data_IF_486466817943
#
_entry.id   IF_486466817943
#
_cell.length_a   1.000
_cell.length_b   1.000
_cell.length_c   1.000
_cell.angle_alpha   90.00
_cell.angle_beta   90.00
_cell.angle_gamma   90.00
#
_symmetry.space_group_name_H-M   'P 1'
#
loop_
_entity.id
_entity.type
_entity.pdbx_description
1 polymer ?
#
# COMPACT_ATOMS: atom_id res chain seq x y z
N UNK A 1 -6.88 16.77 -12.94
CA UNK A 1 -5.89 17.16 -11.46
C UNK A 1 -5.51 15.79 -11.03
N UNK A 2 -4.35 15.63 -10.89
CA UNK A 2 -4.05 14.62 -10.23
C UNK A 2 -3.24 14.58 -8.93
N UNK A 3 -3.08 13.41 -8.08
CA UNK A 3 -2.75 13.71 -7.18
C UNK A 3 -1.05 13.74 -7.11
N UNK A 4 -0.43 14.57 -6.31
CA UNK A 4 1.00 14.60 -6.58
C UNK A 4 1.51 13.53 -6.06
N UNK A 5 2.82 13.57 -6.40
CA UNK A 5 3.61 11.28 -6.15
C UNK A 5 3.70 11.42 -4.20
N UNK A 6 3.96 12.54 -3.47
CA UNK A 6 3.86 13.31 -2.17
C UNK A 6 2.25 12.28 -1.63
N UNK A 7 1.11 13.09 -2.24
CA UNK A 7 -0.03 12.71 -2.14
C UNK A 7 -0.20 11.26 -2.04
N UNK A 8 0.38 10.83 -2.94
CA UNK A 8 0.25 9.21 -3.35
C UNK A 8 0.82 8.48 -2.54
N UNK A 9 2.21 8.82 -2.11
CA UNK A 9 3.03 7.86 -1.31
C UNK A 9 2.44 8.28 0.09
N UNK A 10 1.78 8.88 0.86
CA UNK A 10 1.50 9.09 1.89
C UNK A 10 0.10 8.36 2.17
N UNK A 11 -0.72 7.96 1.07
CA UNK A 11 -1.62 7.17 1.30
C UNK A 11 -1.39 5.64 1.27
N UNK A 12 0.01 5.21 0.93
CA UNK A 12 0.50 4.00 1.28
C UNK A 12 0.81 4.11 2.90
N UNK A 13 0.40 3.03 3.68
CA UNK A 13 0.85 2.78 5.06
C UNK A 13 2.56 2.40 4.63
N UNK A 14 3.36 1.73 3.72
CA UNK A 14 4.40 1.61 4.14
C UNK A 14 5.65 3.07 3.55
N UNK A 15 4.48 3.95 3.20
CA UNK A 15 5.18 5.51 2.97
C UNK A 15 5.50 5.34 1.77
N UNK A 16 5.47 4.77 0.96
CA UNK A 16 5.59 4.87 -0.75
C UNK A 16 4.89 3.81 -1.49
N UNK A 17 4.64 4.58 -2.83
CA UNK A 17 4.41 3.46 -3.89
C UNK A 17 5.80 2.23 -4.18
N UNK A 18 5.07 1.47 -4.23
CA UNK A 18 5.93 -0.09 -4.79
C UNK A 18 6.54 0.16 -6.34
N UNK A 19 7.93 -0.02 -6.45
CA UNK A 19 8.74 0.03 -7.86
C UNK A 19 8.22 -0.82 -8.48
N UNK A 20 8.42 -0.35 -9.99
CA UNK A 20 8.33 -2.03 -11.12
C UNK A 20 9.20 -3.33 -10.54
N UNK A 21 10.15 -2.89 -9.44
CA UNK A 21 11.64 -3.64 -9.86
C UNK A 21 10.81 -4.68 -8.73
N UNK A 22 10.06 -4.13 -7.31
CA UNK A 22 9.62 -5.26 -6.44
C UNK A 22 8.50 -5.86 -6.94
N UNK A 23 7.76 -5.30 -8.25
CA UNK A 23 6.87 -5.55 -8.27
C UNK A 23 7.09 -6.83 -9.32
N UNK A 24 8.00 -6.96 -10.28
CA UNK A 24 8.99 -7.86 -10.78
C UNK A 24 9.02 -9.06 -9.90
N UNK A 25 9.93 -8.66 -8.51
CA UNK A 25 10.96 -9.73 -7.29
C UNK A 25 9.21 -10.26 -6.70
N UNK A 26 7.74 -10.35 -7.16
CA UNK A 26 6.90 -11.12 -6.41
C UNK A 26 6.44 -11.51 -7.57
N UNK A 27 6.46 -10.92 -8.68
CA UNK A 27 6.41 -12.31 -10.16
C UNK A 27 7.50 -13.47 -10.12
N UNK A 28 9.05 -12.90 -10.24
CA UNK A 28 9.51 -13.69 -10.24
C UNK A 28 9.64 -14.91 -9.01
N UNK A 29 9.34 -14.71 -8.16
CA UNK A 29 8.78 -15.75 -6.91
C UNK A 29 8.17 -17.04 -6.99
N UNK A 30 6.74 -16.13 -7.75
CA UNK A 30 6.17 -16.92 -8.43
C UNK A 30 6.04 -17.85 -9.73
N UNK A 31 7.30 -17.45 -10.10
CA UNK A 31 7.77 -18.22 -11.23
C UNK A 31 8.87 -19.12 -10.54
N UNK A 32 9.04 -19.30 -9.74
CA UNK A 32 10.13 -20.33 -8.73
C UNK A 32 9.58 -21.56 -8.30
N UNK A 33 9.87 -22.51 -8.04
CA UNK A 33 9.69 -23.68 -7.33
C UNK A 33 9.29 -23.55 -6.02
N UNK A 34 10.02 -22.09 -5.56
CA UNK A 34 9.31 -22.01 -3.77
C UNK A 34 8.06 -21.48 -3.66
N UNK A 35 7.08 -20.91 -4.62
CA UNK A 35 5.89 -21.24 -4.98
C UNK A 35 4.83 -22.12 -5.33
N UNK A 36 5.82 -23.44 -5.37
CA UNK A 36 4.98 -24.59 -6.16
C UNK A 36 3.97 -25.15 -5.62
N UNK A 37 3.11 -24.09 -4.33
CA UNK A 37 1.45 -24.98 -3.52
C UNK A 37 1.13 -23.62 -3.47
N UNK A 38 1.21 -22.51 -4.41
CA UNK A 38 0.97 -21.31 -4.75
C UNK A 38 0.12 -21.44 -5.90
N UNK A 39 -1.15 -21.53 -5.72
CA UNK A 39 -2.01 -21.66 -7.61
C UNK A 39 -3.48 -20.91 -6.95
N UNK A 40 -4.36 -20.62 -8.13
CA UNK A 40 -5.52 -20.18 -8.40
C UNK A 40 -5.76 -18.56 -6.89
N UNK A 41 -4.51 -17.93 -6.76
CA UNK A 41 -4.62 -17.29 -5.61
C UNK A 41 -4.21 -15.71 -5.96
N UNK A 42 -4.91 -14.50 -5.76
CA UNK A 42 -4.59 -13.35 -5.63
C UNK A 42 -3.65 -12.71 -4.92
N UNK A 43 -2.04 -12.67 -4.82
CA UNK A 43 -1.11 -12.05 -4.07
C UNK A 43 -1.50 -10.37 -3.66
N UNK A 44 -1.61 -9.83 -3.05
CA UNK A 44 -1.68 -8.31 -3.14
C UNK A 44 -0.25 -7.64 -2.46
N UNK A 45 0.22 -7.11 -3.70
CA UNK A 45 1.26 -6.26 -3.12
C UNK A 45 1.31 -4.99 -3.63
N UNK A 46 0.74 -4.27 -2.46
CA UNK A 46 0.27 -2.91 -2.49
C UNK A 46 0.75 -1.78 -1.51
N UNK A 47 1.97 -2.46 -0.71
CA UNK A 47 1.96 -1.20 0.51
C UNK A 47 0.77 -1.72 1.84
N UNK A 48 0.12 -2.61 1.85
CA UNK A 48 -0.89 -2.32 2.76
C UNK A 48 -2.18 -1.39 2.50
N UNK A 49 -2.24 -1.03 1.35
CA UNK A 49 -3.30 0.35 0.66
C UNK A 49 -4.60 -0.45 0.70
N UNK A 50 -4.60 -1.27 0.32
CA UNK A 50 -6.08 -1.84 -0.01
C UNK A 50 -6.66 -2.36 1.58
N UNK A 51 -6.07 -3.39 2.51
CA UNK A 51 -6.31 -4.12 3.45
C UNK A 51 -6.46 -2.77 4.86
N UNK A 52 -6.02 -1.98 4.54
CA UNK A 52 -5.88 -1.03 5.98
C UNK A 52 -7.10 -0.11 5.76
N UNK A 53 -8.63 -0.47 5.72
CA UNK A 53 -9.74 0.67 6.07
C UNK A 53 -9.32 1.67 6.74
N UNK A 54 -9.25 2.51 6.51
CA UNK A 54 -8.86 4.16 7.20
C UNK A 54 -7.78 4.45 7.76
N UNK A 55 -6.43 4.96 6.44
CA UNK A 55 -5.15 4.93 7.16
C UNK A 55 -5.14 6.11 8.10
N UNK A 56 -4.26 5.22 9.26
CA UNK A 56 -4.09 5.67 10.48
C UNK A 56 -3.80 7.33 10.37
N UNK A 57 -3.40 7.72 9.51
CA UNK A 57 -2.67 8.93 9.33
C UNK A 57 -4.14 9.46 8.91
N UNK A 58 -4.75 9.50 7.98
CA UNK A 58 -5.64 10.03 7.63
C UNK A 58 -6.79 10.23 8.70
N UNK A 59 -7.06 9.32 9.85
CA UNK A 59 -8.17 8.98 10.82
C UNK A 59 -7.23 10.27 12.08
N UNK A 60 -5.57 9.85 12.26
CA UNK A 60 -5.28 10.98 13.36
C UNK A 60 -4.94 13.20 12.38
N UNK A 61 -4.91 12.71 11.30
CA UNK A 61 -5.42 14.03 11.01
C UNK A 61 -6.59 14.97 10.99
N UNK A 62 -7.69 13.46 10.61
CA UNK A 62 -9.36 14.26 11.43
C UNK A 62 -9.30 14.52 12.66
N UNK A 63 -8.58 13.80 13.30
CA UNK A 63 -9.02 13.79 14.85
C UNK A 63 -8.12 14.90 15.12
N UNK A 64 -6.53 15.47 14.81
CA UNK A 64 -6.05 16.71 15.10
C UNK A 64 -6.75 17.89 14.52
N UNK A 65 -7.73 17.33 13.32
CA UNK A 65 -8.23 18.94 13.32
C UNK A 65 -9.95 19.02 13.82
N UNK A 66 -10.11 18.21 14.74
CA UNK A 66 -11.28 18.11 15.28
C UNK A 66 -11.04 18.45 16.39
N UNK A 67 -9.65 18.63 17.00
CA UNK A 67 -9.69 18.82 18.36
C UNK A 67 -8.98 20.38 18.08
N UNK A 68 -8.54 20.74 17.05
CA UNK A 68 -7.89 22.14 17.45
C UNK A 68 -8.99 23.25 17.24
N UNK A 69 -10.34 22.50 16.79
CA UNK A 69 -11.27 23.44 16.46
C UNK A 69 -12.31 23.54 18.00
N UNK A 70 -11.86 22.68 19.02
CA UNK A 70 -12.90 22.61 20.52
C UNK A 70 -11.72 23.93 21.37
#
# INVERSE_FOLDING_TARGET
MGLSAEQINEMMPVGRVATRQEIGEVCLFLATDMAGQITSSTILCDGASWMINGNEKQRLRMYKQLMSKM
#
